data_IF_466599875408
#
_entry.id   IF_466599875408
#
_cell.length_a   1.000
_cell.length_b   1.000
_cell.length_c   1.000
_cell.angle_alpha   90.00
_cell.angle_beta   90.00
_cell.angle_gamma   90.00
#
_symmetry.space_group_name_H-M   'P 1'
#
loop_
_entity.id
_entity.type
_entity.pdbx_description
1 polymer ?
#
# COMPACT_ATOMS: atom_id res chain seq x y z
N UNK A 1 1.32 40.51 39.71
CA UNK A 1 0.39 39.16 39.04
C UNK A 1 0.58 38.06 40.30
N UNK A 2 -0.75 37.19 40.18
CA UNK A 2 -0.99 36.27 41.05
C UNK A 2 -0.83 35.17 41.01
N UNK A 3 -0.46 34.11 42.13
CA UNK A 3 -0.36 33.21 41.19
C UNK A 3 -1.71 32.10 40.86
N UNK A 4 -2.83 32.50 40.70
CA UNK A 4 -4.21 32.19 40.19
C UNK A 4 -3.88 32.85 38.29
N UNK A 5 -3.91 33.78 38.27
CA UNK A 5 -3.19 34.05 36.90
C UNK A 5 -2.38 33.54 36.56
N UNK A 6 -1.27 33.16 36.91
CA UNK A 6 -0.48 32.35 36.46
C UNK A 6 -0.93 30.84 35.68
N UNK A 7 -1.68 30.34 36.96
CA UNK A 7 -2.34 28.63 36.68
C UNK A 7 -3.40 28.92 35.62
N UNK A 8 -4.05 29.83 35.55
CA UNK A 8 -4.89 30.09 34.27
C UNK A 8 -4.94 29.98 32.63
N UNK A 9 -3.47 30.86 32.70
CA UNK A 9 -2.75 30.98 32.07
C UNK A 9 -2.18 29.85 31.19
N UNK A 10 -1.24 29.03 32.15
CA UNK A 10 -0.70 27.81 32.02
C UNK A 10 -1.66 26.70 31.52
N UNK A 11 -2.96 27.07 32.62
CA UNK A 11 -3.88 25.48 31.79
C UNK A 11 -4.67 26.07 30.46
N UNK A 12 -4.86 27.35 29.98
CA UNK A 12 -5.35 27.50 28.44
C UNK A 12 -4.18 27.47 27.78
N UNK A 13 -3.18 27.48 27.81
CA UNK A 13 -2.29 27.45 27.05
C UNK A 13 -1.74 25.67 26.59
N UNK A 14 -1.66 25.00 27.95
CA UNK A 14 -1.86 23.27 27.77
C UNK A 14 -2.90 22.66 26.91
N UNK A 15 -3.77 23.24 27.08
CA UNK A 15 -5.51 23.14 26.25
C UNK A 15 -5.39 23.22 24.43
N UNK A 16 -4.86 24.36 24.62
CA UNK A 16 -4.42 24.64 22.98
C UNK A 16 -3.29 23.93 22.53
N UNK A 17 -1.88 23.87 23.13
CA UNK A 17 -1.20 23.42 22.45
C UNK A 17 -1.52 21.55 22.13
N UNK A 18 -1.87 21.52 23.02
CA UNK A 18 -2.45 19.52 23.02
C UNK A 18 -3.29 19.73 22.00
N UNK A 19 -4.02 21.08 21.74
CA UNK A 19 -5.54 20.68 19.80
C UNK A 19 -4.67 20.61 18.83
N UNK A 20 -3.82 21.65 18.89
CA UNK A 20 -2.69 21.76 17.93
C UNK A 20 -1.90 20.59 17.44
N UNK A 21 -1.58 20.02 18.39
CA UNK A 21 -0.79 18.40 18.45
C UNK A 21 -1.70 17.82 17.54
N UNK A 22 -2.55 17.08 17.97
CA UNK A 22 -3.44 16.29 17.27
C UNK A 22 -3.93 16.44 15.73
N UNK A 23 -4.20 18.04 16.08
CA UNK A 23 -5.18 18.20 14.54
C UNK A 23 -3.27 18.44 13.49
N UNK A 24 -2.60 18.98 13.48
CA UNK A 24 -1.39 18.90 12.80
C UNK A 24 -0.96 17.29 12.41
N UNK A 25 -0.66 15.76 13.52
CA UNK A 25 -0.83 15.16 13.03
C UNK A 25 -1.44 14.33 12.47
N UNK A 26 -2.76 14.61 12.14
CA UNK A 26 -3.90 14.25 11.32
C UNK A 26 -3.35 15.09 10.30
N UNK A 27 -3.09 16.23 10.02
CA UNK A 27 -2.76 16.91 8.61
C UNK A 27 -1.79 15.88 8.16
N UNK A 28 -0.81 16.00 9.01
CA UNK A 28 0.80 14.81 8.38
C UNK A 28 -0.13 13.95 7.90
N UNK A 29 -0.79 13.25 8.53
CA UNK A 29 -1.48 11.58 7.92
C UNK A 29 -1.88 11.55 6.58
N UNK A 30 -3.05 12.58 6.73
CA UNK A 30 -3.54 12.86 5.45
C UNK A 30 -3.14 13.20 3.96
N UNK A 31 -1.76 13.93 4.46
CA UNK A 31 -0.79 14.84 3.25
C UNK A 31 -0.22 13.11 3.05
N UNK A 32 0.46 12.48 4.16
CA UNK A 32 1.11 11.11 3.65
C UNK A 32 0.46 10.05 2.89
N UNK A 33 -0.72 10.01 3.48
CA UNK A 33 -1.41 9.00 2.48
C UNK A 33 -2.01 9.39 0.90
N UNK A 34 -2.42 10.61 0.90
CA UNK A 34 -2.20 11.86 -0.68
C UNK A 34 -1.29 11.70 -1.30
N UNK A 35 0.05 12.01 -0.65
CA UNK A 35 1.31 11.49 -1.84
C UNK A 35 1.74 9.83 -1.76
N UNK A 36 1.45 9.32 -0.91
CA UNK A 36 1.49 7.88 -1.36
C UNK A 36 0.56 7.01 -2.08
N UNK A 37 -0.93 7.74 -2.18
CA UNK A 37 -1.73 7.72 -3.56
C UNK A 37 -1.06 7.63 -4.59
N UNK A 38 -0.65 8.98 -4.72
CA UNK A 38 -0.11 9.60 -6.12
C UNK A 38 1.53 8.60 -6.52
N UNK A 39 1.88 8.90 -5.64
CA UNK A 39 3.11 7.83 -5.60
C UNK A 39 3.06 6.11 -6.28
N UNK A 40 2.38 5.88 -5.83
CA UNK A 40 1.82 4.68 -6.30
C UNK A 40 1.02 4.81 -7.47
N UNK A 41 0.33 5.20 -7.93
CA UNK A 41 0.17 5.75 -9.37
C UNK A 41 0.98 6.00 -10.51
N UNK A 42 2.20 7.18 -9.91
CA UNK A 42 2.98 7.49 -10.22
C UNK A 42 4.00 5.67 -11.04
N UNK A 43 4.28 5.07 -9.74
CA UNK A 43 4.81 3.90 -10.29
C UNK A 43 4.53 3.01 -11.05
N UNK A 44 3.18 2.92 -10.57
CA UNK A 44 2.18 2.24 -12.18
C UNK A 44 2.46 2.69 -13.52
N UNK A 45 2.51 4.00 -13.90
CA UNK A 45 2.74 3.99 -15.11
C UNK A 45 4.32 4.06 -15.30
N UNK A 46 5.43 3.99 -14.51
CA UNK A 46 6.20 4.15 -14.70
C UNK A 46 6.83 2.76 -15.06
N UNK A 47 6.37 1.60 -14.04
CA UNK A 47 6.44 0.05 -14.56
C UNK A 47 6.30 -0.46 -15.71
N UNK A 48 4.77 0.25 -16.74
CA UNK A 48 4.59 -0.11 -17.37
C UNK A 48 5.00 0.60 -18.81
N UNK A 49 5.05 1.76 -18.47
CA UNK A 49 6.25 2.71 -19.87
C UNK A 49 7.42 1.59 -20.10
N UNK A 50 8.28 1.53 -18.68
CA UNK A 50 9.79 0.76 -18.57
C UNK A 50 9.56 -0.66 -19.30
N UNK A 51 8.44 -1.47 -18.78
CA UNK A 51 8.05 -2.97 -19.08
C UNK A 51 7.40 -3.30 -20.02
N UNK A 52 6.37 -2.64 -19.87
CA UNK A 52 4.83 -3.14 -20.72
C UNK A 52 4.73 -3.29 -22.00
N UNK A 53 6.55 -3.05 -22.92
CA UNK A 53 6.09 -3.14 -24.23
C UNK A 53 7.14 -4.58 -24.89
N UNK A 54 8.09 -4.75 -23.38
CA UNK A 54 8.48 -6.55 -23.03
C UNK A 54 7.81 -7.47 -22.98
N UNK A 55 6.56 -7.16 -21.63
CA UNK A 55 5.93 -7.97 -20.97
C UNK A 55 6.75 -8.55 -19.89
N UNK A 56 8.12 -8.67 -19.89
CA UNK A 56 8.98 -8.83 -19.05
C UNK A 56 9.11 -7.93 -17.87
N UNK A 57 8.73 -8.26 -16.47
CA UNK A 57 8.37 -7.21 -15.45
C UNK A 57 9.82 -8.11 -14.75
N UNK A 58 10.74 -7.27 -13.73
CA UNK A 58 11.80 -7.89 -13.31
C UNK A 58 11.59 -8.38 -11.57
N UNK A 59 11.93 -9.79 -11.50
CA UNK A 59 11.75 -9.97 -10.11
C UNK A 59 12.06 -8.67 -8.93
N UNK A 60 10.82 -9.02 -7.67
CA UNK A 60 11.47 -8.62 -6.59
C UNK A 60 12.98 -8.40 -5.92
N UNK A 61 13.00 -7.54 -5.49
CA UNK A 61 14.16 -7.37 -4.48
C UNK A 61 14.35 -6.84 -2.80
N UNK A 62 13.42 -6.86 -2.56
CA UNK A 62 12.78 -6.97 -1.28
C UNK A 62 13.72 -6.52 -0.38
N UNK A 63 14.51 -7.59 -0.23
CA UNK A 63 15.54 -7.77 1.15
C UNK A 63 16.62 -6.27 0.23
N UNK A 64 17.09 -6.42 -0.90
CA UNK A 64 17.78 -5.14 -1.09
C UNK A 64 17.10 -3.89 -1.24
N UNK A 65 15.88 -3.80 -1.54
CA UNK A 65 15.04 -2.71 -1.53
C UNK A 65 14.93 -2.05 -0.22
N UNK A 66 14.68 -2.88 0.75
CA UNK A 66 14.77 -2.68 2.19
C UNK A 66 15.91 -1.88 2.82
N UNK A 67 17.07 -2.40 2.58
CA UNK A 67 18.41 -1.73 2.66
C UNK A 67 18.99 -0.99 2.14
N UNK A 68 18.74 0.37 0.97
CA UNK A 68 18.57 0.92 0.39
C UNK A 68 17.79 2.34 1.15
N UNK A 69 18.31 3.62 0.76
CA UNK A 69 18.86 5.00 1.50
C UNK A 69 18.89 5.95 0.85
N UNK A 70 18.83 7.32 0.57
CA UNK A 70 18.58 8.51 -0.46
C UNK A 70 20.31 8.20 -0.74
N UNK A 71 21.51 7.66 -0.07
CA UNK A 71 22.43 8.28 -0.71
C UNK A 71 22.87 6.74 -1.50
N UNK A 72 22.03 5.49 -1.36
CA UNK A 72 22.27 4.41 -2.25
C UNK A 72 21.63 4.10 -3.13
N UNK A 73 20.19 4.55 -3.56
CA UNK A 73 19.40 4.69 -4.43
C UNK A 73 19.49 4.79 -5.63
N UNK A 74 20.43 5.92 -5.60
CA UNK A 74 20.81 6.20 -7.49
C UNK A 74 22.42 5.58 -7.92
N UNK A 75 23.05 4.51 -6.97
CA UNK A 75 24.24 4.22 -7.07
C UNK A 75 24.16 2.61 -7.88
N UNK A 76 25.14 1.44 -7.44
CA UNK A 76 24.72 0.10 -8.06
C UNK A 76 23.97 -0.69 -7.03
N UNK A 77 23.83 -0.19 -6.10
CA UNK A 77 22.50 -0.84 -4.92
C UNK A 77 21.20 -0.54 -5.30
N UNK A 78 20.47 0.56 -5.51
CA UNK A 78 19.74 1.09 -6.54
C UNK A 78 19.46 0.37 -7.68
N UNK A 79 20.24 0.06 -8.66
CA UNK A 79 20.62 -0.35 -9.79
C UNK A 79 20.18 -2.04 -9.70
N UNK A 80 20.40 -2.81 -8.26
CA UNK A 80 20.07 -3.73 -8.33
C UNK A 80 18.75 -4.22 -8.19
N UNK A 81 18.22 -3.29 -7.53
CA UNK A 81 16.74 -3.37 -7.51
C UNK A 81 15.66 -2.81 -8.35
N UNK A 82 14.43 -3.39 -9.10
CA UNK A 82 13.48 -2.85 -9.57
C UNK A 82 13.54 -1.28 -9.83
N UNK A 83 12.69 -0.84 -8.28
CA UNK A 83 12.84 0.61 -7.92
C UNK A 83 13.76 1.39 -8.51
N UNK A 84 14.60 0.97 -8.25
CA UNK A 84 15.79 1.57 -8.34
C UNK A 84 16.37 1.56 -9.93
N UNK A 85 16.30 0.93 -10.50
CA UNK A 85 16.04 0.88 -12.11
C UNK A 85 15.10 1.66 -12.65
N UNK A 86 14.15 1.86 -12.24
CA UNK A 86 13.20 3.20 -12.91
C UNK A 86 13.82 4.26 -12.79
N UNK A 87 14.29 4.66 -11.33
CA UNK A 87 14.97 5.92 -11.06
C UNK A 87 15.87 6.44 -11.76
N UNK A 88 17.32 5.25 -12.03
CA UNK A 88 18.30 4.74 -12.50
C UNK A 88 17.46 4.98 -14.73
N UNK A 89 16.48 4.63 -14.77
CA UNK A 89 16.26 5.00 -16.18
C UNK A 89 15.14 6.54 -16.65
N UNK A 90 15.45 7.85 -15.18
CA UNK A 90 14.73 8.48 -15.11
C UNK A 90 13.32 8.79 -14.93
N UNK A 91 12.28 7.59 -15.13
CA UNK A 91 10.60 7.28 -15.22
C UNK A 91 10.45 7.65 -13.76
N UNK A 92 11.51 8.02 -12.65
CA UNK A 92 10.41 7.98 -11.23
C UNK A 92 11.67 8.83 -10.49
N UNK A 93 11.06 9.46 -9.65
CA UNK A 93 12.18 10.62 -8.59
C UNK A 93 12.52 9.16 -7.34
N UNK A 94 12.90 10.39 -6.48
CA UNK A 94 13.52 9.53 -5.49
C UNK A 94 12.58 9.41 -4.60
N UNK A 95 11.78 10.68 -4.46
CA UNK A 95 10.41 11.08 -3.61
C UNK A 95 9.27 10.51 -4.17
N UNK A 96 9.13 10.09 -5.00
CA UNK A 96 7.62 9.40 -6.15
C UNK A 96 8.00 7.92 -5.44
N UNK A 97 9.51 7.26 -5.22
CA UNK A 97 10.11 6.10 -4.94
C UNK A 97 9.28 5.64 -3.65
N UNK A 98 9.29 6.34 -2.84
CA UNK A 98 9.31 6.57 -1.44
C UNK A 98 7.77 6.55 -0.73
N UNK A 99 7.50 5.26 0.36
CA UNK A 99 6.91 5.19 0.87
C UNK A 99 6.73 6.39 2.28
N UNK A 100 5.87 7.14 1.97
CA UNK A 100 6.12 8.46 3.34
C UNK A 100 5.65 8.18 4.39
N UNK A 101 4.94 6.79 4.95
CA UNK A 101 4.52 6.67 6.22
C UNK A 101 5.47 5.43 6.63
N UNK A 102 6.71 4.66 5.78
CA UNK A 102 7.77 3.77 6.49
C UNK A 102 9.06 4.31 6.23
N UNK A 103 9.00 5.31 5.32
CA UNK A 103 10.27 5.93 4.87
C UNK A 103 11.07 4.98 4.25
N UNK A 104 10.80 3.86 3.67
CA UNK A 104 11.63 2.63 2.94
C UNK A 104 10.75 3.14 1.49
N UNK A 105 12.18 2.58 0.70
CA UNK A 105 11.80 3.07 -0.43
C UNK A 105 10.42 1.87 -1.46
N UNK A 106 9.58 1.65 -2.20
CA UNK A 106 8.53 1.01 -2.06
C UNK A 106 8.72 -0.73 -3.27
N UNK A 107 8.28 -1.93 -2.68
CA UNK A 107 8.87 -2.51 -3.52
C UNK A 107 8.19 -2.48 -4.66
N UNK A 108 8.67 -2.95 -5.92
CA UNK A 108 7.78 -3.33 -6.92
C UNK A 108 8.62 -4.94 -7.52
N UNK A 109 7.46 -5.69 -8.31
CA UNK A 109 8.23 -6.85 -8.98
C UNK A 109 7.37 -7.56 -9.93
N UNK A 110 7.60 -8.61 -10.57
CA UNK A 110 6.96 -9.18 -11.90
C UNK A 110 5.87 -9.86 -10.70
N UNK A 111 4.27 -9.91 -11.87
CA UNK A 111 3.20 -10.68 -11.38
C UNK A 111 3.08 -11.31 -12.03
N UNK A 112 2.61 -12.87 -12.04
CA UNK A 112 2.13 -13.93 -12.46
C UNK A 112 0.73 -14.01 -13.10
N UNK A 113 0.45 -13.74 -14.07
CA UNK A 113 -1.41 -13.94 -14.67
C UNK A 113 -2.11 -14.83 -14.75
N UNK A 114 -1.21 -16.22 -14.90
CA UNK A 114 -1.51 -17.35 -14.82
C UNK A 114 -0.47 -18.59 -14.34
N UNK A 115 -0.85 -19.89 -14.15
CA UNK A 115 -0.29 -20.55 -13.91
C UNK A 115 1.02 -20.83 -14.87
N UNK A 116 0.72 -20.56 -16.08
CA UNK A 116 1.89 -20.75 -16.78
C UNK A 116 3.85 -19.99 -16.83
N UNK A 117 3.59 -19.13 -15.69
CA UNK A 117 4.84 -18.55 -15.04
C UNK A 117 4.97 -17.58 -16.19
N UNK A 118 3.87 -17.10 -16.58
CA UNK A 118 4.14 -15.68 -17.65
C UNK A 118 4.44 -14.81 -16.75
N UNK A 119 4.94 -14.46 -16.75
CA UNK A 119 5.65 -12.53 -15.52
C UNK A 119 5.40 -11.29 -16.27
N UNK A 120 4.30 -11.56 -16.90
CA UNK A 120 3.15 -10.37 -17.78
C UNK A 120 2.35 -9.43 -17.03
N UNK A 121 2.62 -9.72 -15.93
CA UNK A 121 2.14 -8.64 -14.65
C UNK A 121 3.20 -7.92 -13.74
N UNK A 122 2.80 -6.88 -12.97
CA UNK A 122 3.33 -6.46 -11.79
C UNK A 122 2.64 -6.22 -10.60
N UNK A 123 3.46 -6.06 -9.65
CA UNK A 123 2.87 -5.62 -8.34
C UNK A 123 3.86 -4.24 -7.67
N UNK A 124 2.95 -3.87 -6.90
CA UNK A 124 3.72 -2.37 -6.03
C UNK A 124 3.58 -3.34 -4.80
N UNK A 125 4.10 -3.06 -3.32
CA UNK A 125 4.12 -3.57 -2.02
C UNK A 125 4.40 -2.51 -1.48
N UNK A 126 3.47 -2.27 -0.56
CA UNK A 126 3.48 -0.67 0.63
C UNK A 126 3.77 -1.42 1.82
N UNK A 127 4.76 -1.83 2.47
CA UNK A 127 4.90 -1.77 3.59
C UNK A 127 4.67 -1.26 4.75
N UNK A 128 5.08 -1.66 6.62
CA UNK A 128 4.57 -0.68 7.55
C UNK A 128 3.14 0.15 7.80
N UNK A 129 2.38 -0.52 7.58
CA UNK A 129 1.40 0.01 7.79
C UNK A 129 0.64 -0.16 8.77
N UNK A 130 0.09 0.95 9.86
CA UNK A 130 -0.79 0.65 10.56
C UNK A 130 -1.44 0.39 10.18
N UNK A 131 -3.25 -0.44 10.67
CA UNK A 131 -4.13 -0.90 10.48
C UNK A 131 -5.36 0.61 10.00
N UNK A 132 -5.16 1.53 9.77
CA UNK A 132 -5.42 2.22 9.69
C UNK A 132 -4.87 3.06 8.49
N UNK A 133 -4.39 2.92 7.91
CA UNK A 133 -3.68 3.88 7.26
C UNK A 133 -3.56 2.52 5.81
N UNK A 134 -3.29 0.85 5.99
CA UNK A 134 -4.17 -0.54 5.33
C UNK A 134 -5.18 -0.19 4.81
N UNK A 135 -5.91 0.37 5.41
CA UNK A 135 -7.65 0.26 5.28
C UNK A 135 -7.65 1.65 4.47
N UNK A 136 -7.27 2.48 4.45
CA UNK A 136 -7.35 3.56 4.01
C UNK A 136 -7.24 3.98 2.12
N UNK A 137 -5.59 2.91 2.26
CA UNK A 137 -4.88 2.83 1.32
C UNK A 137 -5.81 1.59 -0.08
N UNK A 138 -6.56 0.63 0.87
CA UNK A 138 -7.63 0.11 0.26
C UNK A 138 -8.64 0.88 -0.07
N UNK A 139 -9.16 1.62 0.49
CA UNK A 139 -10.52 2.49 -0.16
C UNK A 139 -10.13 3.36 -1.28
N UNK A 140 -8.79 3.93 -0.66
CA UNK A 140 -8.24 5.00 -2.37
C UNK A 140 -7.81 4.17 -3.64
N UNK A 141 -7.17 2.83 -3.64
CA UNK A 141 -6.35 2.68 -4.48
C UNK A 141 -6.84 0.98 -5.12
N UNK A 142 -7.31 0.24 -4.32
CA UNK A 142 -7.35 -1.10 -4.34
C UNK A 142 -8.30 -1.35 -5.43
N UNK A 143 -9.74 -0.89 -5.32
CA UNK A 143 -10.57 -1.08 -6.98
C UNK A 143 -9.63 -0.59 -7.90
N UNK A 144 -9.15 0.14 -8.40
CA UNK A 144 -8.26 0.31 -9.26
C UNK A 144 -7.01 -0.92 -9.83
N UNK A 145 -6.77 -1.69 -9.02
CA UNK A 145 -6.10 -2.10 -9.34
C UNK A 145 -6.58 -3.76 -9.32
N UNK A 146 -6.37 -4.39 -10.66
CA UNK A 146 -6.25 -5.90 -10.88
C UNK A 146 -6.80 -7.14 -9.26
N UNK A 147 -5.20 -6.67 -8.61
CA UNK A 147 -5.05 -7.54 -7.60
C UNK A 147 -4.92 -6.49 -6.19
N UNK A 148 -4.91 -7.47 -5.22
CA UNK A 148 -5.14 -6.62 -4.07
C UNK A 148 -4.93 -7.51 -2.95
N UNK A 149 -3.87 -8.13 -2.23
CA UNK A 149 -3.75 -8.32 -0.64
C UNK A 149 -3.23 -7.53 0.33
N UNK A 150 -3.38 -8.21 0.89
CA UNK A 150 -2.85 -7.59 3.06
C UNK A 150 -2.15 -8.73 3.07
N UNK A 151 -1.16 -8.28 3.80
CA UNK A 151 0.04 -9.33 4.51
C UNK A 151 0.62 -8.37 5.92
N UNK A 152 0.59 -9.65 7.03
CA UNK A 152 0.63 -9.03 7.81
C UNK A 152 2.41 -9.56 8.95
N UNK A 153 3.21 -9.57 7.72
CA UNK A 153 4.55 -10.13 8.19
C UNK A 153 5.70 -8.90 7.57
N UNK A 154 4.82 -7.59 7.40
CA UNK A 154 6.00 -6.44 6.38
C UNK A 154 5.87 -5.32 7.43
N UNK A 155 6.45 -5.31 8.26
CA UNK A 155 6.70 -4.62 9.29
C UNK A 155 7.78 -3.45 8.60
N UNK A 156 8.18 -1.96 8.48
CA UNK A 156 8.97 -1.05 8.48
C UNK A 156 10.88 -1.89 8.48
N UNK A 157 11.06 -1.71 6.76
CA UNK A 157 12.39 -2.29 6.83
C UNK A 157 12.22 -3.90 6.25
N UNK A 158 11.12 -4.11 5.82
CA UNK A 158 10.78 -5.71 5.67
C UNK A 158 9.93 -5.46 4.19
N UNK A 159 9.84 -6.59 3.08
CA UNK A 159 8.74 -7.09 2.31
C UNK A 159 8.44 -8.20 2.67
N UNK A 160 7.43 -8.75 2.14
CA UNK A 160 6.83 -9.69 1.78
C UNK A 160 7.85 -10.65 0.68
N UNK A 161 7.95 -9.96 -0.42
CA UNK A 161 8.02 -10.42 -1.51
C UNK A 161 9.48 -10.05 -1.71
N UNK A 162 10.51 -11.01 -2.02
CA UNK A 162 12.07 -10.73 -2.18
C UNK A 162 12.36 -11.05 -3.51
N UNK A 163 12.39 -12.58 -3.74
CA UNK A 163 12.72 -12.93 -4.98
C UNK A 163 11.81 -13.81 -5.95
N UNK A 164 10.75 -13.82 -5.75
CA UNK A 164 9.51 -14.47 -6.45
C UNK A 164 8.35 -13.65 -6.64
N UNK A 165 7.95 -14.15 -7.72
CA UNK A 165 7.11 -13.12 -8.77
C UNK A 165 5.65 -13.22 -7.56
N UNK A 166 4.72 -12.23 -7.61
CA UNK A 166 3.30 -12.61 -6.89
C UNK A 166 2.44 -13.40 -7.77
N UNK A 167 1.93 -13.99 -7.55
CA UNK A 167 0.75 -15.06 -8.37
C UNK A 167 -0.79 -14.16 -8.12
N UNK A 168 -0.88 -13.27 -9.10
CA UNK A 168 -2.18 -12.45 -9.59
C UNK A 168 -3.26 -13.27 -9.94
N UNK A 169 -3.13 -14.59 -9.87
CA UNK A 169 -4.33 -15.69 -9.91
C UNK A 169 -4.43 -16.39 -8.86
N UNK A 170 -3.54 -15.68 -7.65
CA UNK A 170 -4.01 -16.69 -6.38
C UNK A 170 -5.37 -16.51 -6.00
N UNK A 171 -5.86 -17.63 -5.22
CA UNK A 171 -7.54 -17.69 -4.94
C UNK A 171 -7.47 -16.51 -4.12
N UNK A 172 -8.99 -16.12 -3.47
CA UNK A 172 -9.03 -14.81 -2.53
C UNK A 172 -9.49 -15.85 -1.32
N UNK A 173 -8.49 -15.09 -0.39
CA UNK A 173 -8.60 -15.16 0.94
C UNK A 173 -9.19 -13.87 2.07
N UNK A 174 -9.54 -14.71 3.01
CA UNK A 174 -10.24 -13.57 4.02
C UNK A 174 -11.24 -12.81 3.31
N UNK A 175 -11.47 -13.07 2.19
CA UNK A 175 -13.36 -12.11 1.84
C UNK A 175 -14.47 -13.32 1.70
N UNK A 176 -15.71 -12.65 2.47
CA UNK A 176 -17.01 -13.06 2.33
C UNK A 176 -17.97 -12.40 1.44
N UNK A 177 -18.19 -13.23 0.50
CA UNK A 177 -18.90 -12.41 -0.53
C UNK A 177 -19.90 -12.04 -0.53
N UNK A 178 -20.00 -10.75 -1.42
CA UNK A 178 -20.96 -10.07 -1.40
C UNK A 178 -22.83 -10.55 -1.59
N UNK A 179 -23.80 -10.38 -0.81
CA UNK A 179 -24.94 -10.67 -1.12
C UNK A 179 -25.71 -9.66 -1.86
N UNK A 180 -25.98 -9.90 -3.28
CA UNK A 180 -26.88 -8.96 -4.45
C UNK A 180 -27.97 -8.67 -3.62
N UNK A 181 -29.01 -7.50 -3.65
CA UNK A 181 -29.91 -7.30 -3.07
C UNK A 181 -30.90 -7.72 -3.68
N UNK A 182 -32.22 -8.43 -3.13
CA UNK A 182 -32.93 -9.04 -4.12
C UNK A 182 -34.25 -7.92 -4.11
N UNK A 183 -34.55 -7.24 -3.20
CA UNK A 183 -35.86 -6.03 -3.82
C UNK A 183 -35.40 -4.77 -2.44
N UNK A 184 -36.69 -4.02 -2.73
CA UNK A 184 -36.61 -2.69 -1.98
C UNK A 184 -36.28 -2.99 -0.46
N UNK A 185 -37.14 -4.24 0.26
CA UNK A 185 -36.75 -4.75 1.66
C UNK A 185 -35.17 -5.04 1.81
N UNK A 186 -34.93 -5.71 0.94
CA UNK A 186 -33.64 -6.64 1.15
C UNK A 186 -32.35 -6.01 0.27
N UNK A 187 -31.88 -5.22 0.49
CA UNK A 187 -30.68 -3.87 0.17
C UNK A 187 -29.29 -4.69 -0.63
N UNK A 188 -29.14 -5.89 -0.21
CA UNK A 188 -28.06 -7.12 -0.35
C UNK A 188 -26.95 -6.34 1.21
N UNK A 189 -25.61 -7.10 1.33
CA UNK A 189 -24.44 -6.59 1.46
C UNK A 189 -23.51 -6.59 1.30
N UNK A 190 -22.67 -5.40 1.15
CA UNK A 190 -21.33 -5.58 0.67
C UNK A 190 -20.32 -7.02 1.15
N UNK A 191 -19.21 -6.91 0.31
CA UNK A 191 -18.22 -8.14 0.54
C UNK A 191 -17.48 -7.64 1.88
N UNK A 192 -17.27 -8.74 2.97
CA UNK A 192 -16.28 -8.45 4.12
C UNK A 192 -14.82 -8.62 4.09
N UNK A 193 -13.84 -8.07 4.08
CA UNK A 193 -12.27 -8.48 3.97
C UNK A 193 -12.34 -8.47 5.11
N UNK A 194 -11.17 -9.43 6.09
CA UNK A 194 -11.06 -9.47 7.26
C UNK A 194 -9.38 -10.28 7.33
N UNK A 195 -8.69 -9.28 8.28
CA UNK A 195 -7.51 -9.85 8.61
C UNK A 195 -6.29 -9.51 7.16
N UNK A 196 -5.61 -9.67 7.37
CA UNK A 196 -4.66 -10.46 5.98
C UNK A 196 -5.22 -11.45 5.43
N UNK A 197 -5.12 -11.51 3.67
CA UNK A 197 -5.74 -12.13 2.25
C UNK A 197 -5.84 -11.68 1.32
N UNK A 198 -5.58 -12.44 0.52
CA UNK A 198 -5.81 -12.11 -0.91
C UNK A 198 -7.71 -11.46 -1.38
N UNK A 199 -7.57 -10.47 -1.39
CA UNK A 199 -8.87 -9.50 -1.47
C UNK A 199 -9.43 -9.41 -3.03
N UNK A 200 -8.33 -9.09 -3.79
CA UNK A 200 -8.81 -9.06 -5.33
C UNK A 200 -7.91 -9.80 -6.03
N UNK A 201 -8.00 -10.55 -7.56
CA UNK A 201 -7.17 -11.25 -8.07
C UNK A 201 -8.24 -11.77 -9.61
N UNK A 202 -6.85 -12.26 -10.18
CA UNK A 202 -7.35 -12.69 -11.65
C UNK A 202 -8.14 -13.82 -11.68
N UNK A 203 -8.23 -15.08 -10.70
CA UNK A 203 -9.62 -15.49 -10.43
C UNK A 203 -10.78 -15.25 -11.39
N UNK A 204 -11.43 -16.57 -11.32
CA UNK A 204 -12.64 -16.50 -11.82
C UNK A 204 -13.46 -15.81 -10.54
N UNK A 205 -14.37 -14.89 -10.31
CA UNK A 205 -15.59 -14.38 -9.44
C UNK A 205 -14.48 -13.68 -8.20
N UNK A 206 -12.87 -13.19 -8.69
CA UNK A 206 -12.19 -12.63 -7.88
C UNK A 206 -12.00 -11.34 -7.96
N UNK A 207 -12.75 -10.38 -8.72
CA UNK A 207 -12.89 -9.31 -8.66
C UNK A 207 -13.50 -8.73 -7.42
N UNK A 208 -13.56 -8.96 -6.48
CA UNK A 208 -14.47 -8.22 -5.11
C UNK A 208 -14.33 -6.89 -4.66
N UNK A 209 -15.35 -6.65 -4.92
CA UNK A 209 -15.74 -4.87 -4.80
C UNK A 209 -15.01 -4.33 -3.24
N UNK A 210 -14.18 -3.93 -3.01
CA UNK A 210 -13.45 -3.06 -1.62
C UNK A 210 -14.57 -2.08 -1.55
N UNK A 211 -14.98 -2.05 -0.39
CA UNK A 211 -16.36 -0.85 0.10
C UNK A 211 -15.93 -0.15 1.53
N UNK A 212 -16.25 0.65 1.81
CA UNK A 212 -16.06 1.16 3.45
C UNK A 212 -16.54 0.28 4.31
N UNK A 213 -17.42 -0.32 4.17
CA UNK A 213 -18.15 -1.20 5.34
C UNK A 213 -17.67 -2.54 4.79
N UNK A 214 -17.03 -2.61 4.17
CA UNK A 214 -15.94 -4.22 3.94
C UNK A 214 -14.91 -4.21 4.49
N UNK A 215 -14.18 -3.33 4.74
CA UNK A 215 -12.55 -3.39 4.97
C UNK A 215 -12.60 -3.16 6.03
N UNK A 216 -13.49 -2.66 7.24
CA UNK A 216 -14.14 -2.25 8.86
C UNK A 216 -13.06 -3.45 9.69
N UNK A 217 -12.78 -4.67 9.01
CA UNK A 217 -12.12 -5.93 9.75
C UNK A 217 -10.86 -6.48 9.01
N UNK A 218 -10.70 -5.90 8.04
CA UNK A 218 -9.12 -6.20 7.56
C UNK A 218 -8.29 -5.53 8.05
N UNK A 219 -6.67 -6.04 7.81
CA UNK A 219 -5.72 -5.42 8.33
C UNK A 219 -5.82 -5.78 9.94
N UNK A 220 -4.28 -6.38 10.39
CA UNK A 220 -4.34 -6.86 11.41
C UNK A 220 -3.91 -5.65 12.53
N UNK A 221 -4.36 -5.64 13.37
CA UNK A 221 -4.10 -4.51 14.94
C UNK A 221 -2.55 -4.44 15.25
N UNK A 222 -1.72 -3.60 14.13
CA UNK A 222 -0.19 -3.78 14.27
C UNK A 222 0.44 -3.24 13.21
N UNK A 223 1.56 -2.42 13.27
CA UNK A 223 2.40 -1.94 12.47
C UNK A 223 3.14 -2.62 11.05
N UNK A 224 3.01 -3.97 11.07
CA UNK A 224 3.19 -5.09 10.44
C UNK A 224 2.18 -5.16 8.83
N UNK A 225 1.30 -4.35 8.73
CA UNK A 225 0.36 -4.84 7.93
C UNK A 225 1.08 -3.89 6.01
N UNK A 226 1.19 -4.89 5.29
CA UNK A 226 1.76 -4.57 3.86
C UNK A 226 0.19 -4.66 2.80
N UNK A 227 0.24 -3.77 1.86
CA UNK A 227 -0.73 -3.77 0.91
C UNK A 227 0.09 -3.89 -0.41
N UNK A 228 -0.29 -5.24 -1.49
CA UNK A 228 0.27 -5.62 -2.50
C UNK A 228 -0.69 -5.07 -3.50
N UNK A 229 -0.32 -4.76 -4.13
CA UNK A 229 -1.16 -3.96 -5.42
C UNK A 229 -0.62 -4.38 -6.93
N UNK A 230 -1.34 -5.18 -7.84
CA UNK A 230 -0.96 -6.12 -8.30
C UNK A 230 -1.68 -5.79 -9.92
N UNK A 231 -1.19 -5.67 -11.13
CA UNK A 231 -1.61 -4.80 -12.68
C UNK A 231 -0.90 -6.04 -13.92
N UNK A 232 -1.80 -6.33 -14.88
CA UNK A 232 -1.29 -6.52 -15.46
C UNK A 232 -0.65 -5.56 -16.53
#
# INVERSE_FOLDING_TARGET
MTLLEIIIVLGIIGTIAAGVVILAQRAYDSKAMTDLTTNINTIRTAMKDAYGSTGIYPLPAGTATAALNDQTITGTAGQATPIGKLIALGKLSTDEAKNNISNNFISVGAGDISANGIQKGYFIEINGLTQQQCRNILLQTGNSFDYVEVTNNAPVGAYNYDNTSVELYHTTSGVTAAVPGADANHPGTPALLTGSGVFRSLVTGGNTQITADGVITACTDDSSNSVVLGSR
#
